data_IF_081207762945
#
_entry.id   IF_081207762945
#
_cell.length_a   1.000
_cell.length_b   1.000
_cell.length_c   1.000
_cell.angle_alpha   90.00
_cell.angle_beta   90.00
_cell.angle_gamma   90.00
#
_symmetry.space_group_name_H-M   'P 1'
#
loop_
_entity.id
_entity.type
_entity.pdbx_description
1 polymer ?
#
# COMPACT_ATOMS: atom_id res chain seq x y z
N UNK A 1 -8.29 -8.30 2.05
CA UNK A 1 -7.57 -6.52 2.30
C UNK A 1 -7.80 -7.08 0.43
N UNK A 2 -8.19 -5.87 0.05
CA UNK A 2 -8.57 -5.79 -1.38
C UNK A 2 -6.99 -4.83 -2.33
N UNK A 3 -6.58 -5.16 -3.27
CA UNK A 3 -5.20 -4.57 -2.81
C UNK A 3 -4.97 -3.89 -4.58
N UNK A 4 -5.01 -2.75 -4.45
CA UNK A 4 -5.30 -1.68 -6.00
C UNK A 4 -3.42 -2.05 -6.15
N UNK A 5 -3.26 -2.02 -7.31
CA UNK A 5 -1.80 -1.94 -8.08
C UNK A 5 -1.93 -0.37 -8.57
N UNK A 6 -1.30 0.00 -8.51
CA UNK A 6 -1.36 1.43 -9.04
C UNK A 6 0.67 2.12 -9.56
N UNK A 7 0.44 2.95 -10.66
CA UNK A 7 1.97 3.24 -10.78
C UNK A 7 1.52 4.84 -10.87
N UNK A 8 2.16 5.27 -9.71
CA UNK A 8 2.84 6.85 -9.55
C UNK A 8 3.38 7.50 -10.56
N UNK A 9 3.58 8.76 -10.85
CA UNK A 9 4.56 9.21 -11.59
C UNK A 9 4.16 8.40 -13.01
N UNK A 10 3.27 7.60 -13.10
CA UNK A 10 2.98 7.55 -14.72
C UNK A 10 2.35 8.48 -16.05
N UNK A 11 2.58 8.63 -17.48
CA UNK A 11 1.85 9.04 -17.91
C UNK A 11 1.13 8.19 -18.92
N UNK A 12 -0.25 8.40 -18.62
CA UNK A 12 -1.11 6.68 -18.56
C UNK A 12 -0.57 5.54 -18.27
N UNK A 13 -0.54 4.70 -19.12
CA UNK A 13 -0.25 3.39 -18.83
C UNK A 13 1.68 3.01 -19.00
N UNK A 14 2.12 4.66 -19.32
CA UNK A 14 3.73 4.36 -19.32
C UNK A 14 4.56 4.92 -18.47
N UNK A 15 5.32 4.31 -18.42
CA UNK A 15 6.49 4.57 -17.32
C UNK A 15 5.87 4.39 -15.44
N UNK A 16 6.64 5.63 -14.87
CA UNK A 16 6.15 5.24 -13.15
C UNK A 16 6.69 3.99 -12.38
N UNK A 17 6.04 4.79 -10.80
CA UNK A 17 7.12 3.57 -10.00
C UNK A 17 5.59 2.65 -9.59
N UNK A 18 5.45 1.40 -9.56
CA UNK A 18 4.21 0.64 -9.17
C UNK A 18 4.37 0.71 -7.60
N UNK A 19 3.39 0.65 -6.71
CA UNK A 19 2.98 0.67 -5.53
C UNK A 19 2.00 -0.27 -5.53
N UNK A 20 1.92 -1.24 -4.56
CA UNK A 20 0.14 -1.72 -3.80
C UNK A 20 -0.33 -0.21 -2.73
N UNK A 21 -1.43 -0.50 -2.96
CA UNK A 21 -1.94 0.23 -2.22
C UNK A 21 -3.50 -0.82 -1.67
N UNK A 22 -3.60 -0.59 -0.26
CA UNK A 22 -4.08 -0.94 0.70
C UNK A 22 -5.08 0.21 1.22
N UNK A 23 -6.84 0.30 1.45
CA UNK A 23 -7.42 1.43 2.02
C UNK A 23 -8.83 0.63 2.54
N UNK A 24 -8.58 0.68 4.02
CA UNK A 24 -9.53 0.39 4.69
C UNK A 24 -10.26 1.00 5.72
N UNK A 25 -11.02 0.82 6.66
CA UNK A 25 -11.73 0.90 7.56
C UNK A 25 -11.20 1.13 8.66
N UNK A 26 -10.14 0.45 8.86
CA UNK A 26 -8.67 0.20 10.22
C UNK A 26 -7.56 -0.38 9.20
N UNK A 27 -6.16 0.09 9.91
CA UNK A 27 -5.30 -0.72 9.42
C UNK A 27 -5.37 -2.39 10.32
N UNK A 28 -4.77 -3.03 9.34
CA UNK A 28 -4.03 -4.14 10.24
C UNK A 28 -3.02 -4.03 11.56
N UNK A 29 -2.48 -5.34 11.54
CA UNK A 29 -1.59 -5.05 12.89
C UNK A 29 -0.13 -5.00 11.74
N UNK A 30 0.87 -5.20 12.04
CA UNK A 30 1.94 -4.63 11.52
C UNK A 30 2.54 -6.02 10.43
N UNK A 31 2.47 -7.20 11.41
CA UNK A 31 2.32 -8.39 10.51
C UNK A 31 1.40 -8.87 9.47
N UNK A 32 0.36 -8.76 9.78
CA UNK A 32 -0.29 -8.67 7.91
C UNK A 32 -0.19 -7.48 7.39
N UNK A 33 0.41 -6.67 7.35
CA UNK A 33 0.74 -5.62 6.63
C UNK A 33 2.10 -5.79 5.66
N UNK A 34 2.89 -6.65 6.82
CA UNK A 34 4.26 -6.98 6.11
C UNK A 34 3.95 -7.97 5.44
N UNK A 35 3.19 -9.25 5.83
CA UNK A 35 2.87 -10.03 4.63
C UNK A 35 2.35 -9.95 3.13
N UNK A 36 1.53 -8.76 3.69
CA UNK A 36 0.81 -8.58 2.28
C UNK A 36 1.63 -7.87 1.24
N UNK A 37 2.85 -6.97 1.61
CA UNK A 37 3.50 -6.15 1.16
C UNK A 37 4.69 -6.99 0.75
N UNK A 38 4.75 -8.44 1.28
CA UNK A 38 5.92 -9.81 0.61
C UNK A 38 5.19 -9.83 -0.56
N UNK A 39 3.41 -10.05 -0.73
CA UNK A 39 2.67 -10.70 -1.82
C UNK A 39 2.59 -9.89 -2.91
N UNK A 40 2.76 -8.74 -2.64
CA UNK A 40 2.48 -7.63 -3.85
C UNK A 40 4.34 -7.44 -4.67
N UNK A 41 5.07 -7.82 -4.30
CA UNK A 41 6.34 -7.94 -4.50
C UNK A 41 6.53 -6.71 -5.41
N UNK A 42 5.90 -5.52 -5.20
CA UNK A 42 6.11 -3.82 -5.78
C UNK A 42 7.26 -3.56 -4.61
N UNK A 43 7.96 -1.75 -4.69
CA UNK A 43 9.40 -1.68 -3.88
C UNK A 43 8.40 -1.37 -2.71
N UNK A 44 7.09 -0.84 -2.63
CA UNK A 44 6.47 -0.25 -1.54
C UNK A 44 4.79 -0.94 -1.39
N UNK A 45 4.30 -1.04 -0.30
CA UNK A 45 2.49 -1.44 -0.18
C UNK A 45 2.50 -0.39 0.61
N UNK A 46 1.59 0.76 0.56
CA UNK A 46 1.04 1.48 1.35
C UNK A 46 -0.30 1.39 1.96
N UNK A 47 -0.64 1.21 3.20
CA UNK A 47 -1.66 1.03 3.66
C UNK A 47 -2.35 2.24 4.17
N UNK A 48 -3.69 2.57 4.15
CA UNK A 48 -4.64 3.76 4.52
C UNK A 48 -5.87 3.72 5.34
N UNK A 49 -5.98 4.43 6.81
CA UNK A 49 -7.12 4.21 7.36
C UNK A 49 -7.91 5.42 7.58
N UNK A 50 -8.96 5.60 7.75
CA UNK A 50 -9.33 7.10 8.37
C UNK A 50 -9.05 7.03 9.95
N UNK A 51 -8.25 8.14 10.46
CA UNK A 51 -7.73 8.29 11.91
C UNK A 51 -8.77 9.68 12.44
N UNK A 52 -9.94 9.74 12.56
CA UNK A 52 -10.63 10.65 13.16
C UNK A 52 -10.79 11.61 12.01
N UNK A 53 -10.33 12.69 11.75
CA UNK A 53 -10.60 13.69 10.19
C UNK A 53 -9.50 13.47 9.54
N UNK A 54 -8.39 12.96 9.76
CA UNK A 54 -6.84 12.68 9.12
C UNK A 54 -6.81 10.94 8.66
N UNK A 55 -5.97 10.77 7.84
CA UNK A 55 -5.61 9.23 7.89
C UNK A 55 -4.42 9.05 7.97
N UNK A 56 -4.37 7.64 8.60
CA UNK A 56 -3.09 7.26 8.77
C UNK A 56 -1.91 6.33 8.07
N UNK A 57 -1.47 6.04 7.26
CA UNK A 57 -0.75 5.98 6.07
C UNK A 57 0.38 5.06 6.91
N UNK A 58 0.52 3.89 6.09
CA UNK A 58 1.59 3.17 6.81
C UNK A 58 2.18 2.38 5.81
N UNK A 59 3.41 2.30 5.03
CA UNK A 59 4.40 2.01 4.14
C UNK A 59 5.46 0.93 4.62
N UNK A 60 5.39 0.05 3.78
CA UNK A 60 6.36 -1.17 4.37
C UNK A 60 6.68 -1.62 2.52
N UNK A 61 8.25 -2.27 2.94
CA UNK A 61 8.56 -2.93 1.59
C UNK A 61 8.62 -4.57 1.79
N UNK A 62 9.02 -5.29 1.14
CA UNK A 62 8.50 -6.47 0.94
C UNK A 62 9.40 -7.14 2.22
N UNK A 63 10.79 -6.84 2.75
CA UNK A 63 11.31 -7.28 3.48
C UNK A 63 11.64 -6.15 5.10
N UNK A 64 10.75 -5.35 5.35
CA UNK A 64 10.33 -4.17 6.33
C UNK A 64 9.55 -3.26 6.38
#
# INVERSE_FOLDING_TARGET
MDVLKIAAFSDGNTGGNPAGVVIGEALPDAAAMQRVAAEVRFSETAFAAPEGVSWRVRYFSPES
#
